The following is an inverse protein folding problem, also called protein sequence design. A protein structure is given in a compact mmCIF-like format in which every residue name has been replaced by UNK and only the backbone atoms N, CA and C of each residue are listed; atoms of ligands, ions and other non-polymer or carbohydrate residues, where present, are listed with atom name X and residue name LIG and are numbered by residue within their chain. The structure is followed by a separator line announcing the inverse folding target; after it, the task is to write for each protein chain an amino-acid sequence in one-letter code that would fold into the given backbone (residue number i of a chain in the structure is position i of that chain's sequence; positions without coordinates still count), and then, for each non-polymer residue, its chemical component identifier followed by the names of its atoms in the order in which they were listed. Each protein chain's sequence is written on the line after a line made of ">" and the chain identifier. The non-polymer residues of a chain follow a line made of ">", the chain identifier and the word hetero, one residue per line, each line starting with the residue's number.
data_IF_198786490120
#
_entry.id   IF_198786490120
#
_cell.length_a   1.000
_cell.length_b   1.000
_cell.length_c   1.000
_cell.angle_alpha   90.00
_cell.angle_beta   90.00
_cell.angle_gamma   90.00
#
_symmetry.space_group_name_H-M   'P 1'
#
loop_
_entity.id
_entity.type
_entity.pdbx_description
1 polymer ?
#
# COMPACT_ATOMS: atom_id res chain seq x y z
N UNK A 1 -8.96 -28.44 -5.78
CA UNK A 1 -8.86 -27.75 -4.56
C UNK A 1 -9.49 -26.12 -4.82
N UNK A 2 -10.19 -25.88 -4.25
CA UNK A 2 -11.20 -24.82 -4.06
C UNK A 2 -10.22 -23.38 -3.76
N UNK A 3 -10.47 -22.93 -4.74
CA UNK A 3 -9.72 -21.34 -5.42
C UNK A 3 -11.03 -21.20 -4.43
N UNK A 4 -10.68 -20.27 -3.26
CA UNK A 4 -11.16 -19.52 -2.86
C UNK A 4 -11.31 -17.96 -3.16
N UNK A 5 -12.48 -18.04 -4.12
CA UNK A 5 -12.49 -16.53 -4.86
C UNK A 5 -12.78 -15.68 -4.00
N UNK A 6 -11.40 -14.84 -4.04
CA UNK A 6 -11.52 -13.26 -3.22
C UNK A 6 -12.16 -12.65 -3.75
N UNK A 7 -13.28 -12.38 -3.31
CA UNK A 7 -14.59 -12.06 -3.96
C UNK A 7 -15.54 -11.25 -2.39
N UNK A 8 -15.42 -10.20 -2.80
CA UNK A 8 -16.99 -10.02 -1.19
C UNK A 8 -18.19 -10.20 -1.69
N UNK A 9 -19.07 -10.17 -0.51
CA UNK A 9 -20.25 -10.38 -0.31
C UNK A 9 -20.85 -9.60 -0.54
N UNK A 10 -22.13 -9.34 -1.19
CA UNK A 10 -23.15 -7.74 -1.85
C UNK A 10 -22.80 -6.37 -0.72
N UNK A 11 -23.47 -6.56 0.61
CA UNK A 11 -23.24 -6.03 1.65
C UNK A 11 -22.04 -5.08 1.92
N UNK A 12 -21.22 -6.11 1.88
CA UNK A 12 -19.10 -5.76 2.26
C UNK A 12 -18.91 -4.64 0.73
N UNK A 13 -19.23 -4.99 -0.35
CA UNK A 13 -19.08 -4.14 -1.25
C UNK A 13 -19.95 -2.48 -1.12
N UNK A 14 -21.15 -2.67 -1.25
CA UNK A 14 -21.45 -1.42 -0.72
C UNK A 14 -21.03 -0.33 0.34
N UNK A 15 -20.88 -0.90 1.45
CA UNK A 15 -20.24 -0.46 2.57
C UNK A 15 -18.96 -0.25 2.10
N UNK A 16 -17.89 -0.96 1.31
CA UNK A 16 -16.77 -0.25 0.95
C UNK A 16 -16.86 0.64 0.39
N UNK A 17 -17.67 0.81 -1.35
CA UNK A 17 -17.88 2.05 -1.59
C UNK A 17 -18.11 2.97 -1.14
N UNK A 18 -19.26 3.20 -0.27
CA UNK A 18 -19.95 4.35 0.45
C UNK A 18 -18.17 4.63 1.15
N UNK A 19 -17.97 4.03 2.10
CA UNK A 19 -16.43 4.11 2.88
C UNK A 19 -15.24 5.08 1.74
N UNK A 20 -15.12 4.62 0.95
CA UNK A 20 -13.99 5.21 -0.61
C UNK A 20 -14.98 6.14 -1.23
N UNK A 21 -15.92 6.99 -0.99
CA UNK A 21 -16.98 8.01 -1.46
C UNK A 21 -16.22 9.27 -0.22
N UNK A 22 -17.33 8.30 0.70
CA UNK A 22 -16.98 9.60 1.60
C UNK A 22 -15.29 10.19 1.70
N UNK A 23 -14.73 9.15 1.74
CA UNK A 23 -12.92 9.50 2.02
C UNK A 23 -12.74 10.48 0.61
N UNK A 24 -12.65 10.16 -0.75
CA UNK A 24 -12.58 10.64 -2.03
C UNK A 24 -13.30 12.37 -1.67
N UNK A 25 -14.54 12.25 -1.13
CA UNK A 25 -14.99 13.69 -1.03
C UNK A 25 -14.80 14.37 -0.03
N UNK A 26 -13.83 13.78 1.55
CA UNK A 26 -13.31 14.80 2.46
C UNK A 26 -11.98 14.82 1.81
N UNK A 27 -11.37 14.17 0.91
CA UNK A 27 -9.89 14.64 0.51
C UNK A 27 -9.78 14.95 -0.85
N UNK A 28 -10.19 15.93 -1.43
CA UNK A 28 -10.56 16.46 -2.59
C UNK A 28 -9.09 17.16 -3.25
N UNK A 29 -8.39 17.38 -2.15
CA UNK A 29 -7.63 18.24 -2.47
C UNK A 29 -6.30 17.57 -2.92
N UNK A 30 -6.60 15.77 -2.63
CA UNK A 30 -5.59 14.91 -3.20
C UNK A 30 -5.93 13.92 -4.71
N UNK A 31 -6.58 14.77 -5.34
CA UNK A 31 -7.41 14.10 -6.38
C UNK A 31 -7.98 15.56 -7.40
N UNK A 32 -7.17 16.65 -7.62
CA UNK A 32 -7.98 17.87 -8.17
C UNK A 32 -8.36 17.30 -9.91
N UNK A 33 -9.47 17.54 -10.15
CA UNK A 33 -10.21 17.35 -11.55
C UNK A 33 -10.85 16.38 -11.56
N UNK A 34 -10.43 15.19 -10.76
CA UNK A 34 -11.17 13.63 -10.72
C UNK A 34 -12.64 13.97 -10.08
N UNK A 35 -13.78 13.37 -10.80
CA UNK A 35 -15.18 13.05 -10.25
C UNK A 35 -15.02 11.87 -9.35
N UNK A 36 -16.10 11.47 -8.71
CA UNK A 36 -16.01 10.27 -7.90
C UNK A 36 -16.81 9.15 -8.76
N UNK A 37 -18.05 9.56 -9.46
CA UNK A 37 -18.91 8.50 -10.42
C UNK A 37 -17.91 7.61 -10.94
N UNK A 38 -17.12 8.75 -12.20
CA UNK A 38 -16.23 7.70 -12.96
C UNK A 38 -15.12 6.54 -12.16
N UNK A 39 -15.01 6.98 -11.01
CA UNK A 39 -14.30 5.99 -10.51
C UNK A 39 -14.55 5.23 -9.94
N UNK A 40 -15.98 5.14 -9.28
CA UNK A 40 -17.35 4.01 -8.49
C UNK A 40 -17.95 3.50 -10.25
N UNK A 41 -17.60 3.75 -11.22
CA UNK A 41 -18.23 2.95 -12.45
C UNK A 41 -17.08 1.77 -12.75
N UNK A 42 -15.60 2.50 -12.72
CA UNK A 42 -14.94 1.55 -13.07
C UNK A 42 -14.72 0.83 -12.09
N UNK A 43 -14.39 0.77 -10.53
CA UNK A 43 -14.75 -0.22 -9.58
C UNK A 43 -15.98 -0.96 -9.61
N UNK A 44 -16.90 -0.82 -9.97
CA UNK A 44 -18.46 -1.49 -10.31
C UNK A 44 -18.13 -2.50 -11.33
N UNK A 45 -17.12 -2.29 -12.23
CA UNK A 45 -17.04 -3.05 -14.00
C UNK A 45 -15.85 -4.05 -13.19
N UNK A 46 -14.84 -3.51 -12.80
CA UNK A 46 -13.66 -4.24 -11.57
C UNK A 46 -14.00 -5.06 -10.03
N UNK A 47 -14.93 -5.88 -10.10
CA UNK A 47 -15.35 -6.20 -9.15
C UNK A 47 -14.35 -7.29 -8.50
N UNK A 48 -13.49 -7.65 -8.74
CA UNK A 48 -12.64 -8.49 -8.22
C UNK A 48 -10.90 -7.53 -7.94
N UNK A 49 -10.89 -6.03 -8.03
CA UNK A 49 -10.34 -5.21 -6.77
C UNK A 49 -10.89 -4.96 -5.98
N UNK A 50 -12.03 -5.06 -5.67
CA UNK A 50 -12.61 -5.03 -4.30
C UNK A 50 -12.21 -5.51 -3.21
N UNK A 51 -11.77 -6.28 -3.31
CA UNK A 51 -10.86 -7.26 -2.46
C UNK A 51 -9.77 -7.03 -1.83
N UNK A 52 -8.46 -6.32 -2.98
CA UNK A 52 -7.81 -6.03 -2.53
C UNK A 52 -8.08 -4.49 -1.79
N UNK A 53 -8.97 -3.33 -2.29
CA UNK A 53 -9.35 -2.56 -1.45
C UNK A 53 -10.00 -2.69 -0.18
N UNK A 54 -10.52 -3.81 0.21
CA UNK A 54 -10.67 -3.99 1.05
C UNK A 54 -10.28 -4.62 2.32
N UNK A 55 -8.72 -5.01 1.59
CA UNK A 55 -7.59 -5.86 2.59
C UNK A 55 -7.02 -3.98 3.29
N UNK A 56 -6.52 -3.71 2.21
CA UNK A 56 -5.76 -2.09 2.05
C UNK A 56 -7.01 -1.49 3.78
N UNK A 57 -8.13 -1.21 3.42
CA UNK A 57 -8.86 -0.99 4.47
C UNK A 57 -8.99 -1.31 5.72
N UNK A 58 -8.88 -2.44 5.76
CA UNK A 58 -9.13 -3.75 7.30
C UNK A 58 -7.99 -4.06 7.65
N UNK A 59 -6.84 -3.46 7.34
CA UNK A 59 -5.64 -2.77 7.93
C UNK A 59 -4.99 -2.27 7.97
N UNK A 60 -6.26 -1.17 8.11
CA UNK A 60 -5.46 0.76 8.41
C UNK A 60 -5.03 1.43 7.40
N UNK A 61 -5.19 0.88 5.78
CA UNK A 61 -4.36 1.70 4.38
C UNK A 61 -5.23 2.98 4.16
N UNK A 62 -6.38 3.10 4.85
CA UNK A 62 -7.39 4.38 4.51
C UNK A 62 -6.80 4.33 2.82
N UNK A 63 -7.45 3.54 1.87
CA UNK A 63 -7.14 3.22 0.44
C UNK A 63 -7.45 4.51 0.09
N UNK A 64 -6.79 5.62 -0.85
CA UNK A 64 -7.92 6.79 -1.55
C UNK A 64 -7.53 6.76 -2.99
N UNK A 65 -8.00 7.49 -4.14
CA UNK A 65 -7.18 8.27 -4.90
C UNK A 65 -5.80 8.82 -5.09
N UNK A 66 -5.01 8.39 -5.84
CA UNK A 66 -3.71 9.22 -5.81
C UNK A 66 -3.25 9.41 -7.10
N UNK A 67 -4.15 9.12 -8.03
CA UNK A 67 -3.77 8.92 -9.69
C UNK A 67 -4.43 8.75 -10.47
N UNK A 68 -4.32 8.99 -11.71
CA UNK A 68 -5.45 8.41 -13.11
C UNK A 68 -4.40 8.48 -14.22
N UNK A 69 -4.15 7.29 -14.35
CA UNK A 69 -3.10 7.10 -15.87
C UNK A 69 -3.97 6.98 -17.18
N UNK A 70 -3.93 8.31 -17.95
CA UNK A 70 -4.58 8.42 -19.09
C UNK A 70 -4.68 7.80 -20.26
N UNK A 71 -3.40 7.45 -20.43
CA UNK A 71 -2.91 6.12 -21.20
C UNK A 71 -3.42 4.94 -21.12
N UNK A 72 -4.17 4.41 -19.85
CA UNK A 72 -4.47 3.25 -19.53
C UNK A 72 -6.10 3.12 -18.86
N UNK A 73 -6.13 4.12 -18.27
CA UNK A 73 -7.99 4.54 -18.08
C UNK A 73 -8.09 4.26 -16.76
N UNK A 74 -6.85 4.08 -15.86
CA UNK A 74 -6.66 3.23 -14.79
C UNK A 74 -6.65 4.69 -13.66
N UNK A 75 -7.27 3.78 -12.82
CA UNK A 75 -7.33 5.03 -11.12
C UNK A 75 -6.47 4.35 -10.45
N UNK A 76 -5.01 4.87 -9.78
CA UNK A 76 -4.40 4.42 -8.74
C UNK A 76 -4.53 5.07 -7.25
N UNK A 77 -5.03 3.84 -6.59
CA UNK A 77 -4.96 3.86 -5.26
C UNK A 77 -3.65 3.47 -4.52
N UNK A 78 -3.58 4.58 -3.29
CA UNK A 78 -2.53 4.04 -2.50
C UNK A 78 -2.81 3.93 -1.01
N UNK A 79 -2.21 3.34 0.13
CA UNK A 79 -2.72 3.84 1.01
C UNK A 79 -2.57 5.11 1.77
N UNK A 80 -3.40 5.70 2.30
CA UNK A 80 -3.24 7.48 2.62
C UNK A 80 -3.55 7.49 3.87
N UNK A 81 -3.66 6.41 4.84
CA UNK A 81 -3.36 6.74 6.29
C UNK A 81 -1.71 7.71 6.18
N UNK A 82 -2.24 8.43 7.33
CA UNK A 82 -1.01 8.97 8.09
C UNK A 82 0.24 8.57 8.27
N UNK A 83 0.29 7.72 9.18
CA UNK A 83 1.48 6.85 9.31
C UNK A 83 1.54 4.76 8.55
N UNK A 84 2.37 4.60 8.28
CA UNK A 84 2.28 3.03 8.08
C UNK A 84 1.30 2.42 8.70
N UNK A 85 0.15 1.29 8.11
CA UNK A 85 -0.66 0.15 8.73
C UNK A 85 0.08 -0.55 10.16
N UNK A 86 -0.36 0.19 11.22
CA UNK A 86 -0.85 -0.50 12.49
C UNK A 86 -0.23 -2.37 11.91
N UNK A 87 -1.10 -2.57 11.50
CA UNK A 87 -1.07 -4.32 11.17
C UNK A 87 -0.52 -4.64 9.96
N UNK A 88 0.54 -3.82 9.77
CA UNK A 88 1.49 -4.55 8.68
C UNK A 88 2.86 -3.75 9.01
N UNK A 89 3.04 -3.52 10.14
CA UNK A 89 4.53 -3.24 11.09
C UNK A 89 5.34 -4.33 11.53
N UNK A 90 6.32 -3.83 12.13
CA UNK A 90 7.07 -5.22 12.43
C UNK A 90 7.69 -6.44 11.57
N UNK A 91 7.65 -6.10 10.56
CA UNK A 91 7.71 -7.42 9.19
C UNK A 91 9.43 -7.21 8.63
N UNK A 92 9.81 -7.95 7.94
CA UNK A 92 11.04 -7.93 7.26
C UNK A 92 10.60 -7.65 5.83
N UNK A 93 11.45 -7.16 5.01
CA UNK A 93 11.33 -7.07 3.38
C UNK A 93 10.90 -8.30 2.71
N UNK A 94 10.93 -9.35 3.02
CA UNK A 94 10.78 -10.48 1.92
C UNK A 94 10.63 -11.88 2.52
N UNK A 95 10.23 -12.97 1.85
CA UNK A 95 10.36 -14.86 2.14
C UNK A 95 11.33 -15.18 2.25
N UNK A 96 12.66 -14.64 1.53
CA UNK A 96 13.76 -15.09 1.75
C UNK A 96 14.58 -14.42 3.47
N UNK A 97 14.29 -12.98 3.45
CA UNK A 97 14.69 -12.64 4.33
C UNK A 97 14.01 -13.12 5.57
N UNK A 98 12.61 -13.44 5.67
CA UNK A 98 12.00 -14.23 6.73
C UNK A 98 12.95 -15.17 7.31
N UNK A 99 12.64 -16.03 6.15
CA UNK A 99 13.45 -17.88 6.29
C UNK A 99 14.89 -17.38 6.97
N UNK A 100 15.74 -16.57 6.49
CA UNK A 100 17.03 -16.27 7.03
C UNK A 100 17.38 -16.62 8.25
N UNK A 101 15.99 -15.79 9.18
CA UNK A 101 16.53 -15.60 10.40
C UNK A 101 16.70 -16.67 11.67
N UNK A 102 16.94 -16.97 12.13
CA UNK A 102 17.00 -18.27 13.28
C UNK A 102 16.34 -17.81 14.28
N UNK A 103 16.14 -16.29 15.04
CA UNK A 103 15.60 -16.27 16.15
C UNK A 103 15.19 -14.76 15.73
N UNK A 104 13.88 -14.66 16.90
CA UNK A 104 12.98 -13.94 16.80
C UNK A 104 12.38 -13.24 15.34
N UNK A 105 11.62 -14.42 14.55
CA UNK A 105 11.56 -14.31 13.27
C UNK A 105 10.19 -13.57 13.26
N UNK A 106 10.09 -12.27 12.41
CA UNK A 106 8.15 -11.32 12.44
C UNK A 106 7.58 -12.60 12.08
N UNK A 107 6.40 -12.35 12.18
CA UNK A 107 4.88 -13.10 11.96
C UNK A 107 4.90 -12.89 9.96
N UNK A 108 5.45 -12.16 9.55
CA UNK A 108 5.79 -12.25 8.26
C UNK A 108 6.75 -11.56 7.46
N UNK A 109 6.43 -10.95 5.90
CA UNK A 109 7.43 -10.44 5.03
C UNK A 109 6.61 -9.57 4.35
N UNK A 110 7.32 -8.02 4.30
CA UNK A 110 5.92 -6.77 3.12
C UNK A 110 5.93 -7.71 2.47
N UNK A 111 6.86 -8.53 1.32
CA UNK A 111 6.41 -8.46 -0.09
C UNK A 111 5.22 -9.98 -0.12
N UNK A 112 5.14 -10.51 1.15
CA UNK A 112 4.18 -11.57 1.21
C UNK A 112 2.38 -10.83 1.60
N UNK A 113 3.17 -10.39 2.33
CA UNK A 113 1.26 -9.57 2.98
C UNK A 113 0.64 -9.01 1.67
N UNK A 114 1.77 -7.88 1.06
CA UNK A 114 1.49 -7.11 -0.17
C UNK A 114 0.64 -7.82 -0.95
N UNK A 115 1.44 -8.82 -1.50
CA UNK A 115 0.76 -10.55 -2.36
C UNK A 115 -0.40 -10.95 -1.96
N UNK A 116 -0.54 -11.57 -1.07
CA UNK A 116 -1.55 -11.99 0.02
C UNK A 116 -2.49 -10.62 -0.29
N UNK A 117 -2.70 -9.60 0.06
CA UNK A 117 -3.73 -8.73 -0.38
C UNK A 117 -4.01 -8.40 -1.53
N UNK A 118 -3.14 -8.63 -3.03
CA UNK A 118 -3.59 -8.40 -3.97
C UNK A 118 -3.26 -7.05 -4.67
N UNK A 119 -2.05 -6.82 -3.57
CA UNK A 119 -1.30 -5.21 -3.97
C UNK A 119 0.22 -5.34 -4.20
N UNK A 120 0.28 -4.19 -4.93
CA UNK A 120 1.92 -3.43 -5.05
C UNK A 120 2.90 -3.00 -3.60
N UNK A 121 3.90 -2.91 -3.12
CA UNK A 121 4.41 -1.96 -2.28
C UNK A 121 4.66 -0.95 -3.42
N UNK A 122 4.64 0.25 -2.40
CA UNK A 122 5.57 1.22 -3.26
C UNK A 122 6.50 1.30 -4.22
N UNK A 123 7.33 2.16 -5.43
CA UNK A 123 8.45 2.68 -5.60
C UNK A 123 9.10 3.51 -4.69
N UNK A 124 10.19 4.45 -5.02
CA UNK A 124 10.51 5.13 -4.38
C UNK A 124 9.90 6.68 -5.07
N UNK A 125 9.91 6.50 -6.61
CA UNK A 125 9.32 7.57 -7.06
C UNK A 125 7.93 7.47 -6.58
N UNK A 126 6.55 6.61 -6.39
CA UNK A 126 5.58 6.58 -6.20
C UNK A 126 5.14 7.31 -4.69
N UNK A 127 6.41 6.71 -3.54
CA UNK A 127 6.69 7.15 -2.51
C UNK A 127 6.47 8.40 -2.56
N UNK A 128 7.45 9.34 -3.06
CA UNK A 128 7.66 10.53 -3.48
C UNK A 128 6.47 11.04 -4.01
N UNK A 129 5.66 10.65 -4.91
CA UNK A 129 4.11 11.32 -4.97
C UNK A 129 3.41 11.30 -4.25
N UNK A 130 3.17 10.12 -3.27
CA UNK A 130 2.11 9.83 -2.16
C UNK A 130 2.55 11.22 -1.46
N UNK A 131 3.63 11.82 -1.36
CA UNK A 131 3.90 13.11 0.12
C UNK A 131 3.96 14.19 -0.50
N UNK A 132 3.41 14.37 -2.13
CA UNK A 132 2.85 15.42 -2.40
C UNK A 132 1.23 15.96 -2.22
N UNK A 133 0.60 14.82 -1.68
CA UNK A 133 -0.37 14.76 -1.24
C UNK A 133 -0.71 14.81 -0.03
N UNK A 134 0.19 14.88 0.68
CA UNK A 134 -0.09 14.93 2.16
C UNK A 134 1.32 14.53 3.34
N UNK A 135 1.30 14.86 4.48
CA UNK A 135 2.53 14.51 5.01
C UNK A 135 2.00 13.12 5.50
N UNK A 136 3.23 12.38 4.84
CA UNK A 136 2.85 10.74 5.59
C UNK A 136 4.13 10.31 5.80
N UNK A 137 4.33 8.80 7.07
CA UNK A 137 5.48 8.37 7.35
C UNK A 137 6.01 9.40 8.64
N UNK A 138 5.38 10.26 9.15
CA UNK A 138 6.10 11.03 10.32
C UNK A 138 6.83 10.67 10.93
N UNK A 139 6.16 9.32 11.85
CA UNK A 139 6.50 8.83 12.98
C UNK A 139 7.05 7.22 12.28
N UNK A 140 6.58 6.70 11.18
CA UNK A 140 6.98 5.44 10.76
C UNK A 140 7.89 5.76 9.67
N UNK A 141 8.10 4.42 9.49
CA UNK A 141 9.01 4.19 7.94
C UNK A 141 8.17 2.91 6.93
N UNK A 142 8.81 2.98 5.71
CA UNK A 142 8.03 2.17 5.06
C UNK A 142 8.78 1.48 3.72
N UNK A 143 8.68 -0.04 3.76
CA UNK A 143 10.08 -0.80 2.63
C UNK A 143 8.97 -0.26 1.45
N UNK A 144 10.04 -0.01 0.61
CA UNK A 144 9.40 0.40 -0.89
C UNK A 144 10.29 -0.87 -1.96
N UNK A 145 10.18 -0.67 -2.96
CA UNK A 145 10.68 -1.57 -3.88
C UNK A 145 11.81 -1.88 -4.33
N UNK A 146 12.52 -2.62 -3.83
CA UNK A 146 14.32 -3.23 -3.93
C UNK A 146 14.82 -2.89 -5.05
N UNK A 147 15.26 -2.37 -5.89
CA UNK A 147 15.91 -2.66 -6.92
C UNK A 147 16.43 -4.71 -6.74
N UNK A 148 16.50 -5.33 -7.82
CA UNK A 148 16.81 -6.33 -7.66
C UNK A 148 18.50 -6.42 -7.52
N UNK A 149 19.31 -5.89 -8.33
CA UNK A 149 20.63 -5.67 -7.72
C UNK A 149 21.41 -5.30 -6.03
N UNK A 150 20.22 -4.67 -5.57
CA UNK A 150 20.43 -4.34 -4.31
C UNK A 150 20.00 -5.43 -2.93
N UNK A 151 19.18 -5.96 -3.86
CA UNK A 151 18.27 -7.58 -2.65
C UNK A 151 19.49 -8.29 -3.43
N UNK A 152 19.99 -8.73 -3.98
CA UNK A 152 21.29 -9.80 -4.31
C UNK A 152 22.53 -9.49 -3.43
N UNK A 153 22.66 -8.03 -2.84
CA UNK A 153 23.73 -8.32 -2.25
C UNK A 153 22.84 -8.32 -0.80
N UNK A 154 21.79 -8.69 -0.54
CA UNK A 154 21.14 -8.64 0.51
C UNK A 154 20.25 -7.34 1.45
N UNK A 155 20.52 -6.64 0.78
CA UNK A 155 19.96 -4.76 1.47
C UNK A 155 18.30 -4.92 0.40
N UNK A 156 17.70 -4.03 1.39
CA UNK A 156 16.35 -3.59 1.19
C UNK A 156 15.92 -1.96 1.34
N UNK A 157 15.27 -1.20 1.10
CA UNK A 157 14.92 -0.02 0.69
C UNK A 157 14.13 0.58 1.35
N UNK A 158 13.92 1.20 2.10
CA UNK A 158 12.49 1.91 2.82
C UNK A 158 13.23 3.54 2.75
N UNK A 159 11.77 4.19 2.92
CA UNK A 159 11.47 5.79 2.93
C UNK A 159 10.62 6.28 4.53
N UNK A 160 11.06 7.41 4.82
CA UNK A 160 10.85 7.92 5.71
C UNK A 160 10.19 9.71 5.40
N UNK A 161 9.13 10.15 6.35
CA UNK A 161 9.66 11.67 6.18
C UNK A 161 10.07 12.36 7.41
N UNK A 162 11.19 12.95 7.31
CA UNK A 162 11.55 13.57 8.47
C UNK A 162 12.09 15.32 7.92
N UNK A 163 11.99 16.82 9.08
CA UNK A 163 12.42 17.46 8.70
C UNK A 163 11.40 17.99 6.72
N UNK A 164 10.25 17.23 6.69
CA UNK A 164 9.37 18.04 5.78
C UNK A 164 10.43 17.30 4.36
N UNK A 165 10.96 16.44 4.66
CA UNK A 165 12.28 16.09 3.48
C UNK A 165 12.04 14.24 2.87
N UNK A 166 11.52 13.77 2.37
CA UNK A 166 12.03 11.93 2.29
C UNK A 166 13.14 11.81 1.81
N UNK A 167 13.02 10.71 3.21
CA UNK A 167 14.50 10.22 3.11
C UNK A 167 14.39 8.92 2.45
N UNK A 168 15.60 8.54 1.74
CA UNK A 168 15.69 6.81 1.45
C UNK A 168 16.64 6.41 1.95
N UNK A 169 16.91 5.51 2.77
CA UNK A 169 17.66 4.57 3.22
C UNK A 169 17.73 2.60 3.04
N UNK A 170 18.56 2.31 3.52
CA UNK A 170 19.04 1.09 3.63
C UNK A 170 19.17 0.14 5.09
N UNK A 171 18.40 -1.33 4.68
CA UNK A 171 18.62 -2.00 6.00
C UNK A 171 18.93 -3.60 4.99
N UNK A 172 19.81 -4.48 5.94
CA UNK A 172 19.19 -5.68 5.45
C UNK A 172 18.35 -6.47 5.49
N UNK A 173 17.51 -7.01 4.09
CA UNK A 173 16.13 -6.80 3.92
C UNK A 173 15.73 -8.12 5.29
N UNK A 174 16.33 -8.78 5.78
CA UNK A 174 15.43 -9.24 7.54
C UNK A 174 15.31 -8.20 8.69
N UNK A 175 16.22 -7.21 8.41
CA UNK A 175 15.71 -6.09 9.45
C UNK A 175 13.90 -6.09 9.42
N UNK A 176 13.61 -5.66 10.87
CA UNK A 176 12.93 -5.42 10.95
C UNK A 176 12.08 -3.91 12.02
N UNK A 177 11.24 -3.53 12.51
CA UNK A 177 11.53 -2.40 13.52
C UNK A 177 9.49 -2.51 13.81
N UNK A 178 9.22 -2.12 15.08
CA UNK A 178 7.76 -1.71 15.39
C UNK A 178 7.90 -0.36 14.73
N UNK A 179 7.90 0.32 14.36
CA UNK A 179 7.45 1.33 13.06
C UNK A 179 7.70 1.18 12.15
N UNK A 180 8.45 0.32 11.62
CA UNK A 180 8.15 -0.47 9.72
C UNK A 180 7.61 -1.00 9.54
N UNK A 181 6.82 -0.93 8.27
CA UNK A 181 5.56 -1.37 7.77
C UNK A 181 6.14 -1.17 5.72
N UNK A 182 4.63 -1.14 5.78
CA UNK A 182 4.99 -0.69 3.32
C UNK A 182 3.62 -0.14 3.37
N UNK A 183 3.12 1.02 2.23
CA UNK A 183 2.27 1.14 1.93
C UNK A 183 2.09 0.53 0.49
N UNK A 184 0.91 0.36 0.28
CA UNK A 184 -0.32 -0.57 -0.79
C UNK A 184 -0.17 0.50 -1.92
N UNK A 185 -0.13 -0.06 -3.04
CA UNK A 185 -0.58 0.03 -4.16
C UNK A 185 -1.54 -0.59 -5.06
N UNK A 186 -2.87 -0.39 -5.44
CA UNK A 186 -3.75 -0.80 -6.46
C UNK A 186 -4.00 -0.17 -7.68
N UNK A 187 -4.03 -0.77 -8.89
CA UNK A 187 -4.57 -0.65 -9.98
C UNK A 187 -5.96 -0.85 -10.09
N UNK A 188 -6.37 0.23 -10.48
CA UNK A 188 -8.01 -0.42 -10.72
C UNK A 188 -8.23 0.04 -12.40
#
# INVERSE_FOLDING_TARGET
>A
MNSNKKTLPPAQRELLLRTLQARFEKNRHRHRGLEWAPVETRLKANTEKLWPLNEMERTGGEPDVAGHDESTGQYIFYDCSAESPKGRRSICYDREALESRKQHKPENSALDMAAAMGIEILTEEQYRELQKLGEFDTKTSSWIKTPSRIRSLGGALFCDRRYDTVFVYHNGAESYYAARGFRGLLRV
#
